data_IF_916142761361
#
_entry.id   IF_916142761361
#
_cell.length_a   1.000
_cell.length_b   1.000
_cell.length_c   1.000
_cell.angle_alpha   90.00
_cell.angle_beta   90.00
_cell.angle_gamma   90.00
#
_symmetry.space_group_name_H-M   'P 1'
#
loop_
_entity.id
_entity.type
_entity.pdbx_description
1 polymer ?
#
# COMPACT_ATOMS: atom_id res chain seq x y z
N UNK A 1 -31.43 66.54 -13.74
CA UNK A 1 -31.50 65.87 -14.66
C UNK A 1 -30.33 64.55 -15.34
N UNK A 2 -30.84 63.42 -14.97
CA UNK A 2 -31.26 62.33 -14.65
C UNK A 2 -30.64 60.86 -14.45
N UNK A 3 -30.12 60.51 -13.27
CA UNK A 3 -31.65 59.19 -12.90
C UNK A 3 -30.16 58.11 -14.02
N UNK A 4 -29.84 56.70 -13.17
CA UNK A 4 -30.27 56.30 -12.39
C UNK A 4 -29.67 55.21 -11.85
N UNK A 5 -29.71 55.33 -10.32
CA UNK A 5 -29.34 53.86 -9.50
C UNK A 5 -30.20 52.78 -9.60
N UNK A 6 -29.61 51.74 -9.99
CA UNK A 6 -30.58 50.61 -9.77
C UNK A 6 -29.50 49.58 -9.03
N UNK A 7 -29.43 49.86 -7.67
CA UNK A 7 -29.64 48.25 -6.65
C UNK A 7 -30.20 47.23 -7.61
N UNK A 8 -29.86 46.80 -8.14
CA UNK A 8 -30.80 45.06 -7.92
C UNK A 8 -30.21 44.22 -7.15
N UNK A 9 -30.81 44.27 -5.57
CA UNK A 9 -30.99 43.67 -4.71
C UNK A 9 -32.26 42.68 -4.84
N UNK A 10 -31.29 41.08 -5.51
CA UNK A 10 -32.18 40.71 -6.01
C UNK A 10 -32.40 39.54 -4.51
N UNK A 11 -33.96 39.92 -3.64
CA UNK A 11 -34.27 39.13 -2.31
C UNK A 11 -34.41 37.74 -3.08
N UNK A 12 -34.43 37.07 -2.49
CA UNK A 12 -34.63 35.59 -2.72
C UNK A 12 -35.09 35.02 -1.40
N UNK A 13 -36.35 34.44 -0.74
CA UNK A 13 -36.42 34.06 0.47
C UNK A 13 -35.73 33.28 1.31
N UNK A 14 -35.29 33.17 2.41
CA UNK A 14 -34.97 32.00 2.78
C UNK A 14 -35.98 30.91 3.00
N UNK A 15 -36.18 29.55 2.46
CA UNK A 15 -36.53 28.25 2.25
C UNK A 15 -36.55 27.86 3.62
N UNK A 16 -37.37 27.88 4.66
CA UNK A 16 -36.89 27.23 5.79
C UNK A 16 -37.39 25.74 5.39
N UNK A 17 -36.73 24.99 5.74
CA UNK A 17 -36.68 23.40 5.43
C UNK A 17 -36.79 23.00 6.91
N UNK A 18 -37.21 22.63 7.58
CA UNK A 18 -37.95 21.98 8.62
C UNK A 18 -37.23 20.35 8.83
N UNK A 19 -36.34 20.26 10.21
CA UNK A 19 -36.60 19.02 10.66
C UNK A 19 -36.15 17.50 9.62
N UNK A 20 -35.09 17.19 9.65
CA UNK A 20 -34.49 16.12 9.42
C UNK A 20 -33.33 15.23 10.01
N UNK A 21 -33.29 15.20 11.30
CA UNK A 21 -32.08 14.39 11.88
C UNK A 21 -31.94 13.26 11.45
N UNK A 22 -30.93 13.28 10.08
CA UNK A 22 -30.67 11.88 9.64
C UNK A 22 -29.19 11.72 10.91
N UNK A 23 -29.57 11.44 11.76
CA UNK A 23 -28.59 10.75 12.65
C UNK A 23 -28.01 9.25 11.84
N UNK A 24 -27.77 9.60 10.55
CA UNK A 24 -27.14 8.50 9.48
C UNK A 24 -25.97 8.33 10.70
N UNK A 25 -25.59 7.64 11.87
CA UNK A 25 -24.57 6.55 12.23
C UNK A 25 -24.15 5.65 11.24
N UNK A 26 -23.49 6.32 10.15
CA UNK A 26 -23.16 5.87 8.88
C UNK A 26 -21.61 4.91 9.27
N UNK A 27 -21.89 3.88 11.07
CA UNK A 27 -20.88 3.36 11.50
C UNK A 27 -20.95 2.16 9.98
N UNK A 28 -19.81 2.13 8.89
CA UNK A 28 -19.11 1.33 8.13
C UNK A 28 -19.03 -0.09 8.91
N UNK A 29 -19.90 -0.76 9.20
CA UNK A 29 -19.11 -2.05 9.50
C UNK A 29 -17.65 -2.24 8.89
N UNK A 30 -17.06 -1.62 9.83
CA UNK A 30 -15.80 -2.15 10.32
C UNK A 30 -15.47 -3.46 9.98
N UNK A 31 -15.19 -4.01 8.37
CA UNK A 31 -14.99 -5.40 8.28
C UNK A 31 -13.98 -6.46 9.08
N UNK A 32 -13.63 -5.81 10.14
CA UNK A 32 -12.78 -6.30 11.22
C UNK A 32 -13.35 -7.05 11.96
N UNK A 33 -15.22 -7.35 12.40
CA UNK A 33 -15.80 -8.27 12.73
C UNK A 33 -16.49 -9.56 12.23
N UNK A 34 -15.97 -10.16 10.86
CA UNK A 34 -16.23 -11.25 10.37
C UNK A 34 -15.00 -12.37 10.91
N UNK A 35 -15.16 -12.82 11.61
CA UNK A 35 -14.28 -14.38 11.77
C UNK A 35 -14.72 -15.25 10.44
N UNK A 36 -14.27 -15.03 9.16
CA UNK A 36 -14.48 -16.02 8.35
C UNK A 36 -14.01 -17.39 9.48
N UNK A 37 -14.38 -18.55 9.21
CA UNK A 37 -13.83 -19.59 10.00
C UNK A 37 -12.40 -20.42 9.56
N UNK A 38 -12.17 -19.88 7.98
CA UNK A 38 -10.49 -20.42 7.31
C UNK A 38 -9.63 -19.06 7.69
N UNK A 39 -9.98 -18.11 8.39
CA UNK A 39 -8.84 -16.94 8.59
C UNK A 39 -7.85 -17.35 10.05
N UNK A 40 -7.22 -17.30 9.88
CA UNK A 40 -6.09 -17.18 11.31
C UNK A 40 -6.50 -15.99 12.74
N UNK A 41 -6.68 -17.06 13.05
CA UNK A 41 -6.70 -16.62 14.86
C UNK A 41 -6.51 -15.41 15.15
N UNK A 42 -7.63 -14.35 15.48
CA UNK A 42 -7.15 -12.90 15.96
C UNK A 42 -6.28 -12.93 17.61
N UNK A 43 -5.82 -12.12 17.58
CA UNK A 43 -5.32 -11.98 18.80
C UNK A 43 -6.50 -11.25 19.88
N UNK A 44 -6.60 -11.85 21.29
CA UNK A 44 -7.33 -11.21 22.09
C UNK A 44 -6.98 -9.64 22.25
N UNK A 45 -8.15 -9.13 22.71
CA UNK A 45 -8.16 -7.22 23.27
C UNK A 45 -7.45 -7.82 24.25
N UNK A 46 -6.72 -6.57 24.76
CA UNK A 46 -5.86 -6.27 25.44
C UNK A 46 -6.99 -5.66 27.10
N UNK A 47 -6.96 -5.91 28.07
CA UNK A 47 -7.95 -5.08 29.39
C UNK A 47 -8.02 -4.28 29.45
N UNK A 48 -7.43 -3.05 28.56
CA UNK A 48 -7.71 -1.58 28.67
C UNK A 48 -8.32 -1.25 27.33
N UNK A 49 -7.91 -1.82 25.94
CA UNK A 49 -9.10 -1.98 24.73
C UNK A 49 -10.54 -2.54 25.23
N UNK A 50 -10.34 -3.75 25.89
CA UNK A 50 -11.98 -4.04 26.10
C UNK A 50 -12.57 -3.02 27.29
N UNK A 51 -12.16 -2.32 27.96
CA UNK A 51 -12.95 -1.39 28.57
C UNK A 51 -12.93 -0.23 27.83
N UNK A 52 -12.15 0.18 26.81
CA UNK A 52 -12.36 1.26 26.40
C UNK A 52 -13.78 0.59 25.08
N UNK A 53 -13.67 -0.59 24.58
CA UNK A 53 -14.94 -0.90 24.03
C UNK A 53 -16.12 -0.90 24.39
N UNK A 54 -16.29 -1.39 26.11
CA UNK A 54 -17.20 -1.23 26.60
C UNK A 54 -17.78 0.65 27.03
N UNK A 55 -16.63 1.05 26.93
CA UNK A 55 -17.63 2.68 27.57
C UNK A 55 -17.03 3.56 26.55
N UNK A 56 -16.93 3.95 25.19
CA UNK A 56 -16.66 4.29 24.59
C UNK A 56 -17.93 4.63 24.09
N UNK A 57 -18.86 3.75 23.94
CA UNK A 57 -20.27 3.72 23.03
C UNK A 57 -21.12 4.18 24.41
N UNK A 58 -20.93 3.86 25.67
CA UNK A 58 -21.79 4.85 26.56
C UNK A 58 -21.25 6.28 26.77
N UNK A 59 -20.64 6.41 26.94
CA UNK A 59 -19.79 8.25 26.32
C UNK A 59 -20.20 8.55 25.12
N UNK A 60 -20.05 8.08 24.20
CA UNK A 60 -20.64 8.36 22.58
C UNK A 60 -21.94 8.69 22.69
N UNK A 61 -22.81 8.23 23.18
CA UNK A 61 -24.23 8.40 23.42
C UNK A 61 -24.45 9.60 24.46
N UNK A 62 -23.89 9.74 25.15
CA UNK A 62 -24.29 11.03 26.20
C UNK A 62 -23.76 12.15 25.63
N UNK A 63 -22.37 12.05 24.88
CA UNK A 63 -22.15 12.89 23.97
C UNK A 63 -21.84 13.29 22.68
N UNK A 64 -22.80 12.90 21.75
CA UNK A 64 -23.22 13.12 20.24
C UNK A 64 -22.11 14.38 19.72
N UNK A 65 -22.08 15.15 20.68
CA UNK A 65 -20.97 16.38 19.93
C UNK A 65 -19.19 15.73 19.74
N UNK A 66 -19.12 15.16 20.65
CA UNK A 66 -17.44 15.15 21.23
C UNK A 66 -16.90 13.83 19.72
N UNK A 67 -15.98 14.28 19.69
CA UNK A 67 -15.16 13.61 18.75
C UNK A 67 -14.57 12.45 19.17
N UNK A 68 -14.89 11.29 18.42
CA UNK A 68 -14.14 9.92 19.12
C UNK A 68 -12.77 9.86 20.03
N UNK A 69 -11.47 11.03 19.21
CA UNK A 69 -10.42 11.13 19.38
C UNK A 69 -10.61 11.50 21.04
N UNK A 70 -11.28 12.56 21.62
CA UNK A 70 -11.35 13.65 22.87
C UNK A 70 -12.09 12.45 23.77
N UNK A 71 -12.95 11.02 23.32
CA UNK A 71 -13.42 10.43 24.25
C UNK A 71 -12.66 9.12 24.70
N UNK A 72 -11.89 8.96 23.49
CA UNK A 72 -10.82 8.15 23.98
C UNK A 72 -9.45 8.66 25.11
N UNK A 73 -8.90 9.78 24.63
CA UNK A 73 -8.50 10.54 25.12
C UNK A 73 -9.27 10.62 26.91
N UNK A 74 -10.08 10.86 27.10
CA UNK A 74 -10.86 11.03 28.16
C UNK A 74 -10.80 9.54 29.20
N UNK A 75 -11.45 8.35 28.46
CA UNK A 75 -10.94 6.75 28.96
C UNK A 75 -9.59 6.54 29.06
N UNK A 76 -8.55 6.74 28.21
CA UNK A 76 -7.18 6.64 29.17
C UNK A 76 -6.62 7.20 29.57
N UNK A 77 -7.50 8.51 30.56
CA UNK A 77 -7.13 9.47 31.44
C UNK A 77 -8.17 8.49 32.69
N UNK A 78 -9.02 8.16 32.56
CA UNK A 78 -10.26 7.23 33.56
C UNK A 78 -8.92 5.84 33.78
N UNK A 79 -8.55 5.08 32.99
CA UNK A 79 -8.19 4.00 32.89
C UNK A 79 -6.68 4.13 33.77
N UNK A 80 -5.88 5.39 33.60
CA UNK A 80 -4.68 6.09 34.57
C UNK A 80 -5.17 5.39 35.63
N UNK A 81 -6.12 6.47 36.60
CA UNK A 81 -6.55 6.87 37.80
C UNK A 81 -7.24 5.56 38.40
N UNK A 82 -7.63 4.79 37.63
CA UNK A 82 -8.31 3.38 38.07
C UNK A 82 -7.54 2.75 39.13
N UNK A 83 -7.96 2.24 39.82
CA UNK A 83 -6.87 1.35 40.57
C UNK A 83 -6.93 -0.10 40.39
N UNK A 84 -6.22 -0.96 40.57
CA UNK A 84 -5.63 -2.01 40.42
C UNK A 84 -7.01 -3.16 40.05
N UNK A 85 -7.82 -3.07 41.37
CA UNK A 85 -8.60 -3.75 41.72
C UNK A 85 -9.88 -3.53 40.94
N UNK A 86 -10.20 -2.31 40.22
CA UNK A 86 -11.25 -2.09 39.01
C UNK A 86 -10.70 -2.47 37.83
N UNK A 87 -8.91 -2.83 37.76
CA UNK A 87 -8.43 -3.27 36.37
C UNK A 87 -8.81 -4.82 35.82
N UNK A 88 -8.48 -5.71 37.47
CA UNK A 88 -8.46 -6.67 37.51
C UNK A 88 -9.39 -7.47 37.06
N UNK A 89 -11.18 -7.17 36.29
CA UNK A 89 -11.64 -7.92 35.92
C UNK A 89 -11.43 -7.91 34.51
N UNK A 90 -11.03 -6.53 33.91
CA UNK A 90 -10.81 -6.76 32.49
C UNK A 90 -9.15 -7.04 31.96
N UNK A 91 -7.86 -7.45 33.04
CA UNK A 91 -6.84 -8.41 33.12
C UNK A 91 -7.30 -9.77 32.87
N UNK A 92 -7.97 -10.33 34.01
CA UNK A 92 -8.33 -11.80 34.03
C UNK A 92 -9.19 -12.50 32.97
N UNK A 93 -10.06 -11.62 32.09
CA UNK A 93 -10.41 -11.80 31.14
C UNK A 93 -9.82 -11.97 29.63
N UNK A 94 -8.77 -11.00 29.60
CA UNK A 94 -7.79 -10.88 28.37
C UNK A 94 -6.55 -12.21 28.55
N UNK A 95 -6.32 -12.34 30.03
CA UNK A 95 -5.61 -13.79 30.40
C UNK A 95 -6.45 -15.09 29.68
N UNK A 96 -7.65 -15.25 30.10
CA UNK A 96 -8.61 -16.39 29.95
C UNK A 96 -8.64 -16.42 28.22
N UNK A 97 -8.93 -15.17 27.46
CA UNK A 97 -9.21 -14.99 26.18
C UNK A 97 -7.45 -15.61 25.32
N UNK A 98 -6.49 -15.07 26.05
CA UNK A 98 -5.17 -15.42 25.25
C UNK A 98 -4.88 -16.68 25.76
N UNK A 99 -5.37 -17.75 26.48
CA UNK A 99 -5.30 -18.90 26.66
C UNK A 99 -6.15 -19.24 25.77
N UNK A 100 -7.20 -19.28 25.38
CA UNK A 100 -8.22 -19.72 24.15
C UNK A 100 -7.34 -19.36 22.72
N UNK A 101 -7.23 -18.41 22.75
CA UNK A 101 -6.24 -17.67 21.66
C UNK A 101 -4.82 -18.53 21.17
N UNK A 102 -4.36 -19.54 22.59
CA UNK A 102 -3.38 -20.36 22.05
C UNK A 102 -3.73 -21.96 21.16
N UNK A 103 -4.80 -22.52 21.97
CA UNK A 103 -5.46 -23.49 21.50
C UNK A 103 -6.06 -23.09 20.51
N UNK A 104 -7.02 -22.20 19.76
CA UNK A 104 -7.02 -22.07 18.41
C UNK A 104 -6.04 -21.88 18.10
N UNK A 105 -5.09 -21.03 17.92
CA UNK A 105 -4.00 -20.99 16.98
C UNK A 105 -3.15 -22.39 16.56
N UNK A 106 -3.18 -23.06 17.50
CA UNK A 106 -2.75 -24.94 17.57
C UNK A 106 -3.66 -25.22 16.28
N UNK A 107 -5.01 -25.42 16.88
CA UNK A 107 -6.05 -26.31 15.87
C UNK A 107 -5.83 -25.68 15.02
N UNK A 108 -5.55 -24.30 14.32
CA UNK A 108 -5.55 -23.25 13.30
C UNK A 108 -4.33 -24.16 12.22
N UNK A 109 -3.25 -24.04 12.95
CA UNK A 109 -2.15 -24.93 11.96
C UNK A 109 -2.35 -26.13 12.08
N UNK A 110 -2.26 -26.71 12.74
CA UNK A 110 -2.57 -28.52 12.68
C UNK A 110 -3.72 -28.59 11.30
N UNK A 111 -4.48 -28.05 10.84
CA UNK A 111 -5.68 -28.23 9.95
C UNK A 111 -4.87 -27.61 8.76
N UNK A 112 -4.01 -26.97 8.62
CA UNK A 112 -3.90 -26.68 7.59
C UNK A 112 -2.54 -27.49 6.65
N UNK A 113 -2.57 -27.10 5.23
CA UNK A 113 -1.35 -28.08 4.09
C UNK A 113 -0.17 -27.27 4.59
N UNK A 114 0.79 -27.79 4.22
CA UNK A 114 2.25 -27.04 4.11
C UNK A 114 2.05 -26.05 2.88
N UNK A 115 1.39 -26.23 2.12
CA UNK A 115 0.84 -25.22 0.72
C UNK A 115 0.54 -24.07 1.39
N UNK A 116 -0.69 -24.07 1.51
CA UNK A 116 -1.36 -22.83 2.73
C UNK A 116 -0.32 -22.34 3.89
N UNK A 117 -0.02 -22.92 4.32
CA UNK A 117 1.33 -22.11 5.32
C UNK A 117 2.19 -21.15 4.60
N UNK A 118 2.60 -21.74 3.29
CA UNK A 118 3.19 -21.26 2.35
C UNK A 118 3.02 -20.01 1.81
N UNK A 119 1.47 -20.14 1.60
CA UNK A 119 0.69 -18.92 1.07
C UNK A 119 0.08 -17.88 1.86
N UNK A 120 -0.14 -18.16 3.46
CA UNK A 120 -0.23 -17.17 4.46
C UNK A 120 1.14 -16.71 4.70
N UNK A 121 2.16 -17.36 4.54
CA UNK A 121 3.36 -16.70 4.65
C UNK A 121 4.18 -15.39 3.63
N UNK A 122 3.59 -15.57 2.27
CA UNK A 122 3.72 -15.03 1.30
C UNK A 122 2.96 -13.53 1.33
N UNK A 123 1.30 -13.93 1.51
CA UNK A 123 0.50 -13.04 1.57
C UNK A 123 0.79 -11.97 2.80
N UNK A 124 1.23 -12.08 3.96
CA UNK A 124 2.38 -11.33 5.09
C UNK A 124 3.06 -10.87 4.23
N UNK A 125 4.36 -11.47 3.98
CA UNK A 125 5.43 -10.67 3.25
C UNK A 125 4.93 -9.19 2.63
N UNK A 126 4.01 -10.23 1.74
CA UNK A 126 3.32 -8.73 0.88
C UNK A 126 2.57 -7.79 1.45
N UNK A 127 2.05 -8.02 2.27
CA UNK A 127 1.37 -7.07 3.19
C UNK A 127 2.46 -6.14 3.90
N UNK A 128 3.73 -6.83 4.75
CA UNK A 128 4.35 -5.81 5.31
C UNK A 128 4.96 -4.82 4.16
N UNK A 129 5.24 -5.35 3.13
CA UNK A 129 6.28 -4.97 2.19
C UNK A 129 5.20 -3.55 1.55
N UNK A 130 4.15 -3.98 1.61
CA UNK A 130 2.83 -2.92 1.30
C UNK A 130 2.89 -1.95 2.23
N UNK A 131 2.48 -2.21 3.47
CA UNK A 131 2.86 -1.31 4.82
C UNK A 131 4.02 -0.55 4.51
N UNK A 132 5.19 -0.92 4.89
CA UNK A 132 6.38 -0.18 4.62
C UNK A 132 6.45 0.73 3.52
N UNK A 133 6.10 0.26 2.45
CA UNK A 133 6.18 1.17 1.06
C UNK A 133 4.99 2.28 1.48
N UNK A 134 4.24 2.03 2.00
CA UNK A 134 3.41 3.43 2.51
C UNK A 134 3.29 4.30 3.14
N UNK A 135 4.13 3.46 4.50
CA UNK A 135 5.04 4.46 5.55
C UNK A 135 6.18 5.19 4.79
N UNK A 136 7.28 4.94 4.01
CA UNK A 136 8.01 5.42 2.73
C UNK A 136 7.54 6.41 2.72
N UNK A 137 5.97 6.29 1.99
CA UNK A 137 5.68 7.35 1.09
C UNK A 137 4.96 8.43 1.90
N UNK A 138 4.53 8.34 2.97
CA UNK A 138 3.97 9.26 4.03
C UNK A 138 4.96 10.09 4.10
N UNK A 139 6.24 9.35 4.88
CA UNK A 139 7.21 10.59 5.22
C UNK A 139 7.88 10.91 4.21
N UNK A 140 7.77 10.38 2.82
CA UNK A 140 8.39 11.32 1.91
C UNK A 140 7.34 12.63 1.54
N UNK A 141 6.36 12.30 1.73
CA UNK A 141 5.16 13.34 1.37
C UNK A 141 5.28 14.02 2.27
N UNK A 142 5.58 14.16 3.81
CA UNK A 142 5.78 14.86 4.71
C UNK A 142 7.16 15.99 4.72
N UNK A 143 8.38 15.28 4.47
CA UNK A 143 9.17 15.55 3.67
C UNK A 143 9.40 16.93 2.48
N UNK A 144 8.00 16.81 1.92
CA UNK A 144 7.87 17.94 0.87
C UNK A 144 8.37 17.57 -0.51
N UNK A 145 8.71 15.77 -0.96
CA UNK A 145 9.34 15.41 -1.76
C UNK A 145 8.84 15.85 -3.02
N UNK A 146 9.47 16.32 -4.17
CA UNK A 146 8.84 17.20 -5.78
C UNK A 146 7.77 15.82 -5.92
N UNK A 147 6.91 15.93 -6.61
CA UNK A 147 6.08 15.49 -7.93
C UNK A 147 6.97 15.09 -8.68
N UNK A 148 6.42 14.04 -9.12
CA UNK A 148 6.99 13.66 -10.36
C UNK A 148 7.03 14.01 -11.66
N UNK A 149 7.53 14.35 -12.52
CA UNK A 149 7.29 14.59 -13.75
C UNK A 149 5.97 14.38 -14.36
N UNK A 150 5.40 15.37 -15.27
CA UNK A 150 3.94 15.00 -15.73
C UNK A 150 4.42 14.96 -17.02
N UNK A 151 3.59 14.06 -17.74
CA UNK A 151 3.73 13.67 -19.00
C UNK A 151 2.92 14.78 -19.78
N UNK A 152 2.46 15.01 -21.27
CA UNK A 152 1.77 15.97 -22.11
C UNK A 152 -0.14 15.28 -21.95
N UNK A 153 0.27 13.96 -21.53
CA UNK A 153 -1.08 13.47 -21.32
C UNK A 153 -1.50 13.79 -20.06
N UNK A 154 -0.72 13.43 -19.06
CA UNK A 154 -1.28 13.99 -17.67
C UNK A 154 -1.70 15.49 -17.33
N UNK A 155 -0.74 16.49 -18.34
CA UNK A 155 -1.27 17.87 -18.04
C UNK A 155 -2.68 18.19 -18.60
N UNK A 156 -2.76 17.40 -19.98
CA UNK A 156 -3.95 17.77 -20.90
C UNK A 156 -5.30 16.87 -19.80
N UNK A 157 -5.06 15.85 -19.18
CA UNK A 157 -6.10 15.35 -18.61
C UNK A 157 -6.64 16.29 -17.31
N UNK A 158 -5.61 16.82 -16.79
CA UNK A 158 -5.66 17.45 -15.42
C UNK A 158 -6.17 18.89 -15.95
N UNK A 159 -6.13 19.41 -17.34
CA UNK A 159 -6.72 20.76 -17.21
C UNK A 159 -8.03 20.12 -17.91
N UNK A 160 -8.31 18.70 -18.65
CA UNK A 160 -9.97 18.92 -18.87
C UNK A 160 -11.14 17.95 -17.99
N UNK A 161 -10.33 17.44 -16.89
CA UNK A 161 -10.98 16.58 -16.42
C UNK A 161 -12.20 17.05 -15.73
N UNK A 162 -12.28 18.69 -15.33
CA UNK A 162 -13.47 19.40 -14.69
C UNK A 162 -14.53 19.00 -15.79
N UNK A 163 -14.46 19.27 -17.10
CA UNK A 163 -15.15 19.91 -18.88
C UNK A 163 -15.33 17.94 -19.10
N UNK A 164 -15.07 17.01 -18.53
CA UNK A 164 -14.94 15.82 -19.23
C UNK A 164 -16.50 15.14 -18.96
N UNK A 165 -16.77 14.38 -20.28
CA UNK A 165 -18.02 13.61 -20.07
C UNK A 165 -18.22 12.69 -19.36
N UNK A 166 -18.95 12.19 -18.20
CA UNK A 166 -19.30 10.76 -17.76
C UNK A 166 -19.75 11.54 -15.91
N UNK A 167 -20.58 10.48 -15.50
CA UNK A 167 -21.27 10.60 -14.01
C UNK A 167 -19.95 10.19 -13.58
N UNK A 168 -19.23 9.34 -13.61
CA UNK A 168 -18.20 8.68 -12.75
C UNK A 168 -16.81 9.18 -13.46
N UNK A 169 -15.89 8.92 -12.44
CA UNK A 169 -14.22 9.21 -12.56
C UNK A 169 -13.58 8.34 -13.97
N UNK A 170 -14.31 7.16 -13.73
CA UNK A 170 -13.71 6.04 -14.95
C UNK A 170 -14.37 6.61 -15.88
N UNK A 171 -15.57 7.05 -16.52
CA UNK A 171 -16.43 7.14 -17.86
C UNK A 171 -15.16 8.54 -18.11
N UNK A 172 -15.19 9.87 -17.74
CA UNK A 172 -14.40 10.73 -17.45
C UNK A 172 -12.81 10.09 -18.10
N UNK A 173 -12.39 9.68 -17.73
CA UNK A 173 -11.15 8.91 -17.84
C UNK A 173 -11.09 8.52 -19.40
N UNK A 174 -12.12 7.70 -19.54
CA UNK A 174 -12.01 6.73 -20.81
C UNK A 174 -12.68 8.27 -22.33
N UNK A 175 -13.86 8.77 -22.12
CA UNK A 175 -13.84 10.03 -22.84
C UNK A 175 -12.36 10.61 -22.63
N UNK A 176 -11.96 11.12 -22.15
CA UNK A 176 -10.55 11.83 -22.39
C UNK A 176 -9.66 11.16 -22.85
N UNK A 177 -9.29 10.23 -23.22
CA UNK A 177 -8.41 9.39 -23.87
C UNK A 177 -8.82 9.31 -25.36
N UNK A 178 -9.90 9.23 -25.51
CA UNK A 178 -9.90 9.38 -26.79
C UNK A 178 -10.09 10.75 -27.58
N UNK A 179 -10.20 11.49 -26.43
CA UNK A 179 -10.19 12.85 -26.95
C UNK A 179 -9.11 13.55 -27.35
N UNK A 180 -8.01 12.98 -26.46
CA UNK A 180 -6.70 13.03 -26.57
C UNK A 180 -6.00 12.32 -27.68
N UNK A 181 -6.36 10.64 -28.16
CA UNK A 181 -6.19 10.03 -29.25
C UNK A 181 -6.93 11.14 -30.82
N UNK A 182 -8.13 11.51 -30.68
CA UNK A 182 -8.78 12.85 -31.81
C UNK A 182 -7.80 13.89 -31.25
N UNK A 183 -6.97 14.40 -30.93
CA UNK A 183 -6.68 16.06 -30.26
C UNK A 183 -5.60 16.59 -32.00
N UNK A 184 -5.71 17.68 -32.40
CA UNK A 184 -4.98 17.96 -33.53
C UNK A 184 -3.48 17.58 -32.97
N UNK A 185 -2.14 17.57 -33.74
CA UNK A 185 -0.85 17.68 -33.68
C UNK A 185 -0.47 18.78 -33.76
N UNK A 186 -0.86 20.57 -33.68
CA UNK A 186 -1.10 21.89 -33.27
C UNK A 186 -0.95 21.35 -31.77
N UNK A 187 -2.30 21.28 -31.24
CA UNK A 187 -2.90 21.30 -29.89
C UNK A 187 -1.87 20.24 -29.13
N UNK A 188 -1.63 18.63 -29.46
CA UNK A 188 -0.66 18.20 -28.88
C UNK A 188 0.72 18.50 -28.67
N UNK A 189 0.83 19.40 -29.80
CA UNK A 189 2.58 20.19 -29.47
C UNK A 189 2.36 21.21 -28.16
N UNK A 190 1.16 21.83 -28.11
CA UNK A 190 1.39 22.77 -26.48
C UNK A 190 1.77 21.74 -25.07
N UNK A 191 0.99 21.09 -25.35
CA UNK A 191 0.88 19.62 -24.06
C UNK A 191 2.25 19.17 -24.21
N UNK A 192 3.03 18.42 -25.33
CA UNK A 192 4.15 18.22 -25.00
C UNK A 192 5.58 19.35 -24.49
N UNK A 193 4.86 20.57 -25.01
CA UNK A 193 6.03 21.84 -24.79
C UNK A 193 5.63 22.20 -22.95
N UNK A 194 4.57 21.95 -22.33
CA UNK A 194 4.35 22.04 -21.53
C UNK A 194 5.28 20.92 -20.13
N UNK A 195 4.91 19.91 -20.82
CA UNK A 195 5.89 18.29 -19.86
C UNK A 195 7.01 18.86 -20.34
N UNK A 196 7.94 19.42 -21.08
CA UNK A 196 9.25 19.96 -21.51
C UNK A 196 9.61 20.79 -20.14
N UNK A 197 8.36 21.77 -19.84
CA UNK A 197 8.65 22.60 -18.68
C UNK A 197 9.09 21.92 -17.75
N UNK A 198 7.47 21.03 -17.42
CA UNK A 198 7.41 20.31 -16.15
C UNK A 198 9.12 19.67 -16.07
N UNK A 199 9.53 19.32 -16.75
CA UNK A 199 10.74 18.25 -16.80
C UNK A 199 11.70 19.14 -16.12
N UNK A 200 11.83 20.42 -16.70
CA UNK A 200 12.61 21.70 -15.95
C UNK A 200 12.62 21.67 -14.49
N UNK A 201 10.96 21.97 -14.27
CA UNK A 201 10.79 22.37 -13.03
C UNK A 201 10.81 21.20 -11.93
N UNK A 202 11.05 19.87 -12.30
CA UNK A 202 11.01 18.29 -11.54
C UNK A 202 12.35 18.85 -11.40
N UNK A 203 13.39 19.09 -12.63
CA UNK A 203 14.92 18.96 -11.95
C UNK A 203 15.17 20.06 -10.85
N UNK A 204 14.61 21.26 -11.11
CA UNK A 204 14.99 22.64 -10.28
C UNK A 204 14.61 22.18 -8.39
N UNK A 205 13.50 21.84 -8.64
CA UNK A 205 12.69 20.98 -7.28
C UNK A 205 13.37 20.24 -6.73
N UNK A 206 14.09 19.23 -7.19
CA UNK A 206 14.55 17.89 -7.12
C UNK A 206 16.02 17.91 -6.64
N UNK A 207 16.95 19.32 -7.44
CA UNK A 207 18.25 19.57 -6.86
C UNK A 207 17.98 20.71 -5.53
N UNK A 208 17.17 21.05 -5.14
CA UNK A 208 16.72 21.75 -4.34
C UNK A 208 16.62 21.38 -3.09
N UNK A 209 15.45 19.99 -3.18
CA UNK A 209 15.09 19.43 -2.19
C UNK A 209 16.19 18.49 -1.89
N UNK A 210 16.81 18.06 -2.37
CA UNK A 210 17.97 17.43 -2.21
C UNK A 210 19.25 17.70 -1.66
N UNK A 211 19.55 19.06 -2.06
CA UNK A 211 20.29 20.23 -1.11
C UNK A 211 20.01 19.90 0.39
N UNK A 212 18.42 20.32 0.41
CA UNK A 212 17.62 20.39 1.79
C UNK A 212 18.03 19.14 2.59
N UNK A 213 17.70 17.76 2.27
CA UNK A 213 18.19 16.59 2.58
C UNK A 213 19.19 16.37 3.35
N UNK A 214 20.16 17.27 2.52
CA UNK A 214 21.97 16.79 3.15
C UNK A 214 22.13 17.75 4.15
N UNK A 215 21.34 19.42 4.23
CA UNK A 215 21.64 20.07 5.13
C UNK A 215 20.76 19.44 6.34
N UNK A 216 19.26 18.79 6.31
CA UNK A 216 18.58 18.01 7.44
C UNK A 216 19.12 16.70 8.19
N UNK A 217 20.65 16.29 7.47
CA UNK A 217 21.91 14.90 7.38
C UNK A 217 20.91 13.70 7.55
N UNK A 218 19.71 14.01 6.35
CA UNK A 218 18.70 12.89 6.20
C UNK A 218 19.18 12.43 4.91
N UNK A 219 20.26 11.47 4.44
CA UNK A 219 20.92 11.74 3.49
C UNK A 219 20.42 10.12 2.67
N UNK A 220 19.67 9.58 3.17
CA UNK A 220 19.45 7.95 3.11
C UNK A 220 18.16 8.09 1.99
N UNK A 221 17.69 9.54 2.08
CA UNK A 221 16.55 9.61 0.76
C UNK A 221 16.90 10.31 -0.35
N UNK A 222 18.26 10.37 -0.67
CA UNK A 222 18.18 10.59 -2.02
C UNK A 222 18.66 9.95 -3.05
N UNK A 223 18.60 10.51 -4.09
CA UNK A 223 19.15 9.28 -5.42
C UNK A 223 20.11 8.91 -5.68
N UNK A 224 20.90 9.94 -5.36
CA UNK A 224 22.49 9.01 -5.56
C UNK A 224 23.22 8.12 -4.81
N UNK A 225 22.16 7.78 -3.76
CA UNK A 225 23.18 6.77 -2.77
C UNK A 225 22.40 5.25 -3.57
N UNK A 226 21.19 5.52 -4.13
CA UNK A 226 20.94 4.61 -4.56
C UNK A 226 21.09 4.00 -6.08
N UNK A 227 21.61 4.92 -6.91
CA UNK A 227 22.28 5.18 -8.05
C UNK A 227 23.70 4.17 -8.05
N UNK A 228 24.58 5.21 -6.99
CA UNK A 228 25.69 3.74 -6.35
C UNK A 228 25.71 2.73 -6.31
N UNK A 229 24.36 2.53 -5.11
CA UNK A 229 23.92 0.20 -4.60
C UNK A 229 23.78 -0.19 -6.17
N UNK A 230 22.94 0.64 -6.86
CA UNK A 230 22.50 -0.85 -8.42
C UNK A 230 23.91 -0.43 -8.83
N UNK A 231 24.53 0.02 -8.83
CA UNK A 231 25.87 -0.34 -10.29
C UNK A 231 27.04 -1.33 -9.25
N UNK A 232 27.10 -0.98 -8.05
CA UNK A 232 27.81 -1.98 -7.33
C UNK A 232 27.67 -3.17 -7.04
N UNK A 233 25.91 -4.02 -7.64
CA UNK A 233 25.44 -5.01 -7.15
C UNK A 233 26.03 -5.78 -8.48
N UNK A 234 25.85 -5.25 -9.43
CA UNK A 234 25.76 -6.36 -10.56
C UNK A 234 26.81 -7.53 -10.63
N UNK A 235 26.81 -8.98 -9.86
CA UNK A 235 27.16 -9.74 -10.62
C UNK A 235 27.52 -9.91 -11.82
N UNK A 236 29.02 -9.93 -12.35
CA UNK A 236 29.27 -10.63 -13.88
C UNK A 236 29.07 -12.04 -14.16
N UNK A 237 28.42 -12.41 -14.28
CA UNK A 237 27.99 -13.43 -14.51
C UNK A 237 29.03 -13.84 -16.08
N UNK A 238 30.32 -14.17 -15.34
CA UNK A 238 31.29 -14.75 -16.94
C UNK A 238 30.57 -15.88 -17.74
N UNK A 239 29.95 -15.76 -18.81
CA UNK A 239 29.26 -16.74 -19.27
C UNK A 239 30.63 -17.36 -20.11
N UNK A 240 30.87 -18.58 -19.39
CA UNK A 240 31.61 -19.61 -20.25
C UNK A 240 31.15 -20.18 -21.22
N UNK A 241 32.02 -19.42 -22.52
CA UNK A 241 31.65 -19.90 -23.79
C UNK A 241 32.17 -21.57 -24.07
N UNK A 242 30.97 -22.18 -24.13
CA UNK A 242 31.20 -23.56 -24.21
C UNK A 242 31.37 -23.97 -25.96
N UNK A 243 32.84 -23.99 -26.47
CA UNK A 243 33.07 -23.73 -27.62
C UNK A 243 32.27 -25.52 -27.97
N UNK A 244 31.71 -25.03 -29.38
CA UNK A 244 31.16 -25.96 -29.86
C UNK A 244 31.94 -26.78 -30.69
N UNK A 245 32.64 -27.33 -30.39
CA UNK A 245 33.73 -28.46 -31.92
C UNK A 245 33.14 -29.52 -32.09
N UNK A 246 32.30 -29.07 -33.75
CA UNK A 246 31.96 -30.34 -34.69
C UNK A 246 32.81 -31.42 -34.77
N UNK A 247 33.02 -32.35 -34.52
CA UNK A 247 33.93 -33.52 -34.97
C UNK A 247 33.19 -34.30 -36.08
N UNK A 248 33.42 -34.16 -37.19
CA UNK A 248 32.69 -35.40 -38.40
C UNK A 248 33.74 -36.84 -38.21
N UNK A 249 33.03 -37.45 -38.23
CA UNK A 249 33.90 -39.14 -38.32
C UNK A 249 34.36 -39.42 -40.09
N UNK A 250 34.78 -40.55 -40.09
CA UNK A 250 35.56 -40.75 -41.38
C UNK A 250 37.31 -40.68 -40.74
N UNK A 251 37.96 -41.03 -41.50
CA UNK A 251 38.59 -42.79 -41.64
C UNK A 251 39.31 -43.31 -41.16
N UNK A 252 39.26 -44.92 -40.88
CA UNK A 252 40.20 -45.97 -41.03
C UNK A 252 41.40 -46.68 -40.69
N UNK A 253 41.56 -47.84 -39.59
CA UNK A 253 42.22 -48.71 -39.78
C UNK A 253 43.44 -48.92 -38.92
N UNK A 254 42.97 -50.29 -38.50
CA UNK A 254 44.49 -51.07 -37.49
C UNK A 254 43.98 -51.73 -36.46
N UNK A 255 43.71 -53.09 -36.17
CA UNK A 255 44.56 -54.16 -36.26
C UNK A 255 44.96 -54.21 -34.80
N UNK A 256 45.13 -55.05 -33.34
CA UNK A 256 44.55 -56.30 -33.51
C UNK A 256 44.51 -56.91 -32.15
N UNK A 257 43.24 -58.07 -31.69
CA UNK A 257 44.00 -58.86 -30.87
C UNK A 257 43.50 -59.12 -29.39
N UNK A 258 43.19 -59.45 -28.58
CA UNK A 258 43.43 -59.86 -27.41
C UNK A 258 42.21 -60.04 -25.59
N UNK A 259 41.17 -61.00 -26.60
CA UNK A 259 40.97 -62.26 -26.28
C UNK A 259 40.44 -62.39 -24.14
N UNK A 260 39.50 -62.88 -24.02
CA UNK A 260 39.04 -63.78 -22.96
C UNK A 260 38.28 -62.88 -21.89
N UNK A 261 37.14 -62.45 -21.52
CA UNK A 261 36.36 -63.91 -20.36
C UNK A 261 36.59 -63.36 -18.67
N UNK A 262 36.37 -63.25 -17.62
CA UNK A 262 35.11 -64.09 -17.23
C UNK A 262 34.24 -63.27 -15.84
N UNK A 263 32.67 -63.04 -15.78
CA UNK A 263 32.21 -63.21 -15.50
C UNK A 263 32.15 -63.18 -13.57
N UNK A 264 31.51 -62.22 -12.97
CA UNK A 264 30.17 -62.78 -11.59
C UNK A 264 30.12 -61.28 -11.26
N UNK A 265 29.16 -61.07 -11.07
CA UNK A 265 27.54 -61.43 -10.24
C UNK A 265 28.22 -61.86 -8.67
N UNK A 266 27.70 -61.08 -7.65
CA UNK A 266 27.43 -61.20 -6.35
C UNK A 266 26.81 -59.86 -5.57
N UNK A 267 25.90 -59.27 -5.50
CA UNK A 267 24.86 -59.72 -4.00
C UNK A 267 25.60 -59.52 -2.93
N UNK A 268 25.90 -58.74 -1.81
CA UNK A 268 24.26 -58.70 -1.27
C UNK A 268 24.34 -57.43 0.38
N UNK A 269 22.94 -57.37 0.68
CA UNK A 269 23.00 -56.55 1.56
C UNK A 269 23.73 -56.91 3.13
N UNK A 270 23.55 -55.62 3.91
CA UNK A 270 22.82 -55.18 5.03
C UNK A 270 23.59 -53.80 5.34
#
# INVERSE_FOLDING_TARGET
EECVIWELSFMFPPVFRCAGVFCSANINPVKYLSTEASAPPKRPINGYLRYVHQQQPLIASRHPEMKLVDIIRKLAQEWRTMSPEQKEPFQKTFLLDMEQYKLDVQKFKAQLSPAQLQELATEKQMRLKKKKATKRKIELNRLGKPKGIRNAFNIFMSAQFLEAKGDNVQAKVTSLVEDWKNLSSHDKKVYEQLAEDDKIRYKNEMESWEKQMVEIGREDVLRVLKKKKSCAEAPKVKKLKKSKSKSAQRTTAGKVAGKRSAKSVSTEKI
#
